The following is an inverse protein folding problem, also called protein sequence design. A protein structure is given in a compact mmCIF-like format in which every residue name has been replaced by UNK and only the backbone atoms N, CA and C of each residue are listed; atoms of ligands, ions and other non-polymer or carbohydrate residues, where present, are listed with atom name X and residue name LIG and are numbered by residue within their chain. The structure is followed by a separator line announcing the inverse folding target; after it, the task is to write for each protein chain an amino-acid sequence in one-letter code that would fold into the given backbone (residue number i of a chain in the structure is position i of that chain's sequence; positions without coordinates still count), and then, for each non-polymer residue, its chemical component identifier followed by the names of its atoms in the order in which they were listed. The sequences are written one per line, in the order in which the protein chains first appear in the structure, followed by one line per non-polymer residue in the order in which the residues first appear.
data_IF_064383818800
#
_entry.id   IF_064383818800
#
_cell.length_a   1.000
_cell.length_b   1.000
_cell.length_c   1.000
_cell.angle_alpha   90.00
_cell.angle_beta   90.00
_cell.angle_gamma   90.00
#
_symmetry.space_group_name_H-M   'P 1'
#
loop_
_entity.id
_entity.type
_entity.pdbx_description
1 polymer ?
#
# COMPACT_ATOMS: atom_id res chain seq x y z
N UNK A 1 -12.60 9.51 8.83
CA UNK A 1 -13.74 8.63 8.88
C UNK A 1 -13.84 9.09 7.19
N UNK A 2 -13.64 8.13 6.07
CA UNK A 2 -14.37 7.92 4.87
C UNK A 2 -16.02 8.40 4.81
N UNK A 3 -16.34 9.32 3.78
CA UNK A 3 -17.93 9.91 4.00
C UNK A 3 -18.40 8.13 3.56
N UNK A 4 -19.92 8.40 4.17
CA UNK A 4 -20.63 7.24 3.43
C UNK A 4 -21.47 6.56 2.62
N UNK A 5 -21.71 8.26 1.77
CA UNK A 5 -22.07 7.87 0.70
C UNK A 5 -21.38 7.34 -0.27
N UNK A 6 -19.90 8.41 -0.61
CA UNK A 6 -18.54 8.27 -0.70
C UNK A 6 -18.47 6.36 -1.14
N UNK A 7 -18.72 6.04 -0.11
CA UNK A 7 -18.55 4.26 0.29
C UNK A 7 -19.12 3.47 -0.67
N UNK A 8 -20.67 3.74 -0.32
CA UNK A 8 -21.87 3.25 -1.23
C UNK A 8 -22.00 2.94 -2.80
N UNK A 9 -21.06 4.38 -3.14
CA UNK A 9 -21.07 4.62 -4.86
C UNK A 9 -19.61 3.84 -4.85
N UNK A 10 -18.81 3.62 -4.56
CA UNK A 10 -16.86 2.80 -5.11
C UNK A 10 -18.07 1.50 -4.79
N UNK A 11 -18.72 0.95 -3.95
CA UNK A 11 -19.04 -0.72 -3.31
C UNK A 11 -20.39 -1.00 -4.34
N UNK A 12 -21.09 -0.15 -5.29
CA UNK A 12 -21.91 -0.43 -6.36
C UNK A 12 -21.10 -0.46 -7.81
N UNK A 13 -20.22 -0.01 -7.47
CA UNK A 13 -18.88 0.04 -9.28
C UNK A 13 -19.09 -2.10 -9.29
N UNK A 14 -18.84 -2.11 -10.46
CA UNK A 14 -18.44 -3.36 -10.64
C UNK A 14 -16.69 -3.48 -10.27
N UNK A 15 -16.33 -5.27 -9.98
CA UNK A 15 -14.71 -5.04 -9.87
C UNK A 15 -13.96 -4.50 -10.40
N UNK A 16 -13.68 -4.32 -12.35
CA UNK A 16 -13.24 -3.93 -13.14
C UNK A 16 -13.20 -2.10 -13.19
N UNK A 17 -14.25 -1.73 -13.16
CA UNK A 17 -14.44 -0.01 -12.49
C UNK A 17 -13.92 -0.06 -11.16
N UNK A 18 -13.50 -0.68 -10.25
CA UNK A 18 -13.23 -0.10 -9.09
C UNK A 18 -11.67 -0.39 -8.84
N UNK A 19 -10.97 -1.15 -10.07
CA UNK A 19 -9.64 -1.26 -10.22
C UNK A 19 -9.17 -0.49 -10.87
N UNK A 20 -10.08 -0.01 -12.17
CA UNK A 20 -9.83 0.99 -12.97
C UNK A 20 -9.77 2.62 -12.01
N UNK A 21 -10.30 3.10 -11.07
CA UNK A 21 -10.63 4.41 -10.01
C UNK A 21 -9.32 3.93 -9.01
N UNK A 22 -8.76 2.67 -8.95
CA UNK A 22 -7.93 2.60 -7.75
C UNK A 22 -6.56 3.67 -8.04
N UNK A 23 -6.29 3.12 -9.33
CA UNK A 23 -5.40 3.81 -9.83
C UNK A 23 -4.79 5.20 -10.01
N UNK A 24 -5.64 5.91 -10.23
CA UNK A 24 -6.11 7.48 -10.62
C UNK A 24 -5.93 8.07 -9.25
N UNK A 25 -6.82 7.29 -8.48
CA UNK A 25 -6.38 7.34 -7.31
C UNK A 25 -5.62 7.83 -6.18
N UNK A 26 -4.89 6.80 -6.65
CA UNK A 26 -3.51 6.49 -6.20
C UNK A 26 -2.11 7.53 -6.77
N UNK A 27 -2.37 7.85 -8.06
CA UNK A 27 -1.69 8.62 -8.50
C UNK A 27 -1.75 9.96 -8.27
N UNK A 28 -3.41 10.06 -7.76
CA UNK A 28 -3.15 11.70 -7.63
C UNK A 28 -2.70 12.45 -6.08
N UNK A 29 -2.23 11.87 -5.30
CA UNK A 29 -1.82 11.71 -3.96
C UNK A 29 0.16 12.27 -4.26
N UNK A 30 0.55 13.02 -3.64
CA UNK A 30 1.73 13.79 -3.70
C UNK A 30 2.29 12.91 -2.36
N UNK A 31 3.74 12.98 -2.29
CA UNK A 31 4.76 12.46 -1.72
C UNK A 31 4.35 13.47 -0.44
N UNK A 32 3.94 15.05 -0.38
CA UNK A 32 3.97 16.04 0.74
C UNK A 32 2.45 15.73 1.15
N UNK A 33 1.31 15.05 0.64
CA UNK A 33 0.54 14.70 1.47
C UNK A 33 0.17 14.14 2.48
N UNK A 34 0.96 12.95 2.46
CA UNK A 34 1.32 12.21 3.79
C UNK A 34 2.69 11.92 3.95
N UNK A 35 3.41 12.86 4.37
CA UNK A 35 4.75 12.72 5.10
C UNK A 35 5.55 11.57 5.43
N UNK A 36 6.45 10.44 4.94
CA UNK A 36 6.90 10.00 5.54
C UNK A 36 7.52 10.07 6.58
N UNK A 37 7.17 10.40 7.95
CA UNK A 37 8.15 10.37 9.85
C UNK A 37 9.80 10.23 9.59
N UNK A 38 10.17 10.76 9.97
CA UNK A 38 11.84 10.14 10.27
C UNK A 38 11.88 9.03 10.52
N UNK A 39 11.12 8.39 11.97
CA UNK A 39 11.08 6.95 12.29
C UNK A 39 10.68 5.84 11.46
N UNK A 40 10.03 6.23 10.48
CA UNK A 40 9.38 5.57 9.65
C UNK A 40 10.42 5.24 9.02
N UNK A 41 11.29 6.24 7.98
CA UNK A 41 12.15 5.91 7.14
C UNK A 41 12.57 5.33 7.26
N UNK A 42 13.58 5.73 8.96
CA UNK A 42 14.79 5.01 9.35
C UNK A 42 14.39 3.48 9.55
N UNK A 43 13.17 2.90 10.09
CA UNK A 43 12.29 1.54 9.79
C UNK A 43 12.73 0.81 8.91
N UNK A 44 12.10 1.73 7.43
CA UNK A 44 12.48 0.77 6.34
C UNK A 44 13.83 1.06 5.99
N UNK A 45 14.55 2.05 6.08
CA UNK A 45 15.87 1.61 5.69
C UNK A 45 16.85 0.38 6.77
N UNK A 46 16.48 0.10 7.90
CA UNK A 46 16.90 -0.76 8.59
C UNK A 46 16.23 -2.43 8.21
N UNK A 47 14.97 -2.05 7.61
CA UNK A 47 14.41 -3.62 7.06
C UNK A 47 14.75 -3.69 5.65
N UNK A 48 15.40 -2.87 4.73
CA UNK A 48 16.06 -3.10 3.59
C UNK A 48 17.53 -3.82 3.87
N UNK A 49 18.82 -3.12 4.82
CA UNK A 49 19.42 -3.54 4.71
C UNK A 49 19.69 -5.73 5.76
N UNK A 50 18.35 -5.30 6.12
CA UNK A 50 18.41 -6.49 7.08
C UNK A 50 17.82 -7.54 6.15
N UNK A 51 17.03 -7.35 5.07
CA UNK A 51 16.50 -8.31 3.85
C UNK A 51 17.75 -8.47 2.82
N UNK A 52 18.68 -7.22 2.67
CA UNK A 52 19.90 -7.34 2.13
C UNK A 52 21.00 -8.69 2.39
N UNK A 53 21.20 -8.28 3.91
CA UNK A 53 21.63 -9.32 4.73
C UNK A 53 21.31 -10.68 4.65
N UNK A 54 20.28 -10.77 4.83
CA UNK A 54 19.78 -12.01 5.09
C UNK A 54 18.65 -12.63 4.21
N UNK A 55 19.30 -12.51 2.86
CA UNK A 55 18.49 -12.65 1.61
C UNK A 55 17.79 -14.35 1.93
N UNK A 56 18.38 -14.99 2.25
CA UNK A 56 17.80 -16.54 2.85
C UNK A 56 16.27 -16.27 3.83
N UNK A 57 16.23 -15.45 4.62
CA UNK A 57 15.31 -15.22 5.72
C UNK A 57 14.08 -14.50 5.04
N UNK A 58 13.97 -14.36 3.71
CA UNK A 58 12.49 -13.96 3.14
C UNK A 58 11.59 -15.62 2.28
N UNK A 59 10.15 -15.61 3.23
CA UNK A 59 9.24 -16.44 2.66
C UNK A 59 8.77 -16.11 1.39
N UNK A 60 8.26 -17.33 0.19
CA UNK A 60 7.94 -17.15 -0.78
C UNK A 60 7.13 -16.89 -0.86
N UNK A 61 6.04 -15.75 -1.85
CA UNK A 61 4.27 -15.76 -1.63
C UNK A 61 3.43 -16.82 -1.32
N UNK A 62 3.67 -18.30 -2.24
CA UNK A 62 3.08 -19.21 -1.77
C UNK A 62 2.69 -19.67 -0.44
N UNK A 63 3.88 -19.50 0.19
CA UNK A 63 3.85 -20.05 1.50
C UNK A 63 2.87 -18.86 2.56
N UNK A 64 3.02 -17.93 2.56
CA UNK A 64 2.66 -16.79 3.24
C UNK A 64 1.20 -16.23 2.81
N UNK A 65 0.76 -16.79 1.43
CA UNK A 65 -0.53 -16.48 1.15
C UNK A 65 -1.59 -17.21 1.27
N UNK A 66 -1.27 -17.84 2.64
CA UNK A 66 -2.88 -18.72 3.53
C UNK A 66 -3.78 -17.99 3.96
#
# INVERSE_FOLDING_TARGET
MIDESLMAKIVSLNPADRLELIGPVWDSLSPNDLPVTDAEKSLLDARLADMESNPDDQSPWPEVKT
#
